data_IF_090564403627
#
_entry.id   IF_090564403627
#
_cell.length_a   1.000
_cell.length_b   1.000
_cell.length_c   1.000
_cell.angle_alpha   90.00
_cell.angle_beta   90.00
_cell.angle_gamma   90.00
#
_symmetry.space_group_name_H-M   'P 1'
#
loop_
_entity.id
_entity.type
_entity.pdbx_description
1 polymer ?
#
# COMPACT_ATOMS: atom_id res chain seq x y z
N UNK A 1 -4.17 69.90 -32.30
CA UNK A 1 -5.20 69.62 -33.30
C UNK A 1 -4.57 68.06 -33.65
N UNK A 2 -5.63 67.47 -33.00
CA UNK A 2 -5.43 65.95 -33.68
C UNK A 2 -3.91 64.90 -34.24
N UNK A 3 -4.68 63.79 -33.43
CA UNK A 3 -5.54 62.25 -33.13
C UNK A 3 -4.43 61.77 -33.35
N UNK A 4 -4.92 60.87 -32.77
CA UNK A 4 -4.76 59.23 -32.94
C UNK A 4 -3.78 58.85 -33.70
N UNK A 5 -3.09 57.18 -33.29
CA UNK A 5 -4.03 55.85 -33.41
C UNK A 5 -3.10 54.92 -32.52
N UNK A 6 -3.84 54.17 -32.01
CA UNK A 6 -3.07 52.40 -32.14
C UNK A 6 -2.42 51.99 -32.72
N UNK A 7 -1.68 51.34 -32.10
CA UNK A 7 -1.24 49.69 -32.41
C UNK A 7 -1.07 49.03 -31.51
N UNK A 8 -2.01 48.18 -30.94
CA UNK A 8 -2.13 46.97 -30.09
C UNK A 8 -1.00 46.06 -30.48
N UNK A 9 0.13 45.74 -29.63
CA UNK A 9 1.18 44.70 -30.15
C UNK A 9 0.53 43.34 -29.21
N UNK A 10 -0.21 42.59 -29.68
CA UNK A 10 -0.55 41.49 -29.12
C UNK A 10 1.20 40.73 -28.91
N UNK A 11 2.43 40.74 -27.39
CA UNK A 11 2.45 39.82 -27.33
C UNK A 11 2.47 38.69 -26.50
N UNK A 12 2.33 37.96 -28.06
CA UNK A 12 2.33 36.25 -27.50
C UNK A 12 3.48 35.84 -26.80
N UNK A 13 3.38 36.07 -25.32
CA UNK A 13 4.18 35.21 -24.39
C UNK A 13 4.02 33.78 -24.48
N UNK A 14 4.33 33.30 -25.50
CA UNK A 14 4.93 31.82 -25.63
C UNK A 14 5.84 31.47 -24.38
N UNK A 15 5.38 31.27 -23.62
CA UNK A 15 5.50 30.17 -22.82
C UNK A 15 6.23 28.97 -22.69
N UNK A 16 7.46 28.72 -23.25
CA UNK A 16 8.08 27.46 -23.38
C UNK A 16 7.62 26.92 -22.03
N UNK A 17 6.79 26.02 -21.83
CA UNK A 17 7.20 25.19 -20.84
C UNK A 17 8.01 23.80 -21.46
N UNK A 18 9.53 23.91 -20.82
CA UNK A 18 10.05 23.76 -21.25
C UNK A 18 10.19 22.12 -19.86
N UNK A 19 10.40 21.06 -20.05
CA UNK A 19 10.19 20.17 -19.77
C UNK A 19 9.71 19.35 -18.64
N UNK A 20 8.19 19.26 -18.38
CA UNK A 20 7.94 18.36 -17.35
C UNK A 20 8.65 17.50 -18.52
N UNK A 21 9.43 16.94 -17.30
CA UNK A 21 10.15 15.20 -17.38
C UNK A 21 9.18 14.78 -16.77
N UNK A 22 8.17 13.59 -17.34
CA UNK A 22 7.38 12.95 -16.81
C UNK A 22 8.44 11.76 -16.66
N UNK A 23 8.87 12.17 -15.21
CA UNK A 23 9.43 10.69 -14.72
C UNK A 23 8.41 9.65 -14.71
N UNK A 24 8.39 8.87 -15.45
CA UNK A 24 7.97 7.60 -15.99
C UNK A 24 8.87 6.71 -14.82
N UNK A 25 9.09 6.59 -13.61
CA UNK A 25 8.91 5.74 -12.81
C UNK A 25 7.89 4.52 -13.23
N UNK A 26 8.51 3.78 -13.44
CA UNK A 26 7.76 2.25 -13.40
C UNK A 26 6.90 2.30 -12.21
N UNK A 27 5.34 2.27 -12.83
CA UNK A 27 4.09 2.09 -11.73
C UNK A 27 4.38 0.52 -11.74
N UNK A 28 4.11 0.15 -10.40
CA UNK A 28 4.11 -1.37 -9.77
C UNK A 28 2.99 -1.67 -8.98
N UNK A 29 2.01 -2.92 -8.97
CA UNK A 29 1.19 -3.38 -8.64
C UNK A 29 1.90 -3.84 -7.45
N UNK A 30 1.29 -3.83 -6.20
CA UNK A 30 1.20 -4.17 -5.13
C UNK A 30 0.55 -4.66 -4.27
N UNK A 31 0.60 -5.80 -3.58
CA UNK A 31 -0.41 -6.38 -2.45
C UNK A 31 -0.34 -6.52 -0.85
N UNK A 32 -0.39 -5.41 -0.33
CA UNK A 32 -0.21 -5.77 0.92
C UNK A 32 -0.91 -6.07 1.84
N UNK A 33 -0.91 -6.90 3.21
CA UNK A 33 -2.09 -7.42 4.43
C UNK A 33 -1.35 -6.77 4.68
N UNK A 34 -3.00 -6.48 5.68
CA UNK A 34 -3.35 -5.85 6.96
C UNK A 34 -3.44 -6.48 8.36
N UNK A 35 -3.27 -6.42 9.39
CA UNK A 35 -3.88 -7.05 10.21
C UNK A 35 -3.44 -6.34 11.54
N UNK A 36 -4.47 -6.52 12.58
CA UNK A 36 -4.05 -5.76 13.46
C UNK A 36 -5.50 -6.04 14.92
N UNK A 37 -4.35 -6.80 16.19
CA UNK A 37 -5.42 -7.33 17.04
C UNK A 37 -5.22 -6.81 18.54
N UNK A 38 -4.91 -5.51 18.55
CA UNK A 38 -4.82 -4.84 19.43
C UNK A 38 -5.85 -2.82 19.58
N UNK A 39 -6.08 -2.63 20.69
CA UNK A 39 -7.05 -1.48 20.63
C UNK A 39 -7.82 -1.42 19.53
N UNK A 40 -8.49 -0.39 19.11
CA UNK A 40 -9.06 -0.29 18.11
C UNK A 40 -8.72 -0.29 16.82
N UNK A 41 -8.82 -1.91 16.70
CA UNK A 41 -8.46 -2.98 15.67
C UNK A 41 -8.91 -2.22 13.95
N UNK A 42 -10.16 -1.69 13.69
CA UNK A 42 -10.69 -0.74 12.88
C UNK A 42 -10.15 0.56 12.24
N UNK A 43 -9.86 1.22 13.28
CA UNK A 43 -9.00 2.82 13.23
C UNK A 43 -7.78 2.48 12.91
N UNK A 44 -7.20 1.19 13.43
CA UNK A 44 -5.34 0.98 13.13
C UNK A 44 -5.09 0.89 11.51
N UNK A 45 -6.52 -0.14 11.03
CA UNK A 45 -6.34 -0.54 9.60
C UNK A 45 -6.80 0.53 8.95
N UNK A 46 -7.95 1.84 9.38
CA UNK A 46 -8.18 2.81 8.18
C UNK A 46 -6.46 3.41 8.55
N UNK A 47 -6.17 4.20 9.80
CA UNK A 47 -5.15 4.53 9.47
C UNK A 47 -3.77 3.85 8.79
N UNK A 48 -3.71 2.96 8.78
CA UNK A 48 -2.97 2.35 8.03
C UNK A 48 -2.99 2.44 6.45
N UNK A 49 -3.92 2.13 5.99
CA UNK A 49 -4.83 2.72 4.56
C UNK A 49 -4.05 4.30 4.41
N UNK A 50 -4.81 4.97 4.83
CA UNK A 50 -4.39 6.56 4.39
C UNK A 50 -2.80 6.76 4.50
N UNK A 51 -2.13 6.52 5.83
CA UNK A 51 -0.13 6.17 5.79
C UNK A 51 0.11 5.52 4.58
N UNK A 52 -0.43 4.42 4.03
CA UNK A 52 -0.31 4.03 3.26
C UNK A 52 -0.45 4.81 1.55
N UNK A 53 -1.21 5.73 1.68
CA UNK A 53 -1.74 6.34 0.34
C UNK A 53 -0.87 7.62 0.41
N UNK A 54 -0.90 7.89 1.62
CA UNK A 54 0.29 9.11 1.72
C UNK A 54 2.15 9.11 1.61
N UNK A 55 2.63 7.58 1.82
CA UNK A 55 3.88 7.27 1.43
C UNK A 55 4.61 6.62 0.67
N UNK A 56 3.90 5.50 0.69
CA UNK A 56 3.40 4.19 -1.02
C UNK A 56 2.89 4.43 -1.64
N UNK A 57 2.07 5.21 -2.32
CA UNK A 57 1.57 5.66 -3.79
C UNK A 57 0.13 5.47 -3.57
N UNK A 58 -0.75 5.14 -4.56
CA UNK A 58 -2.48 5.29 -4.41
C UNK A 58 -2.61 4.12 -4.16
N UNK A 59 -3.71 3.70 -3.02
CA UNK A 59 -4.22 2.82 -2.71
C UNK A 59 -5.83 2.80 -4.09
N UNK A 60 -5.25 1.68 -4.60
CA UNK A 60 -6.62 1.57 -5.68
C UNK A 60 -7.63 0.80 -5.11
N UNK A 61 -7.71 -0.21 -4.45
CA UNK A 61 -8.63 -1.60 -4.05
C UNK A 61 -8.14 -1.58 -2.58
N UNK A 62 -9.47 -1.61 -1.56
CA UNK A 62 -9.21 -2.59 -0.61
C UNK A 62 -10.57 -3.41 0.07
N UNK A 63 -9.95 -4.57 0.47
CA UNK A 63 -11.03 -5.50 0.82
C UNK A 63 -11.73 -5.31 1.96
N UNK A 64 -13.26 -6.14 1.68
CA UNK A 64 -13.53 -6.14 3.09
C UNK A 64 -12.63 -6.63 4.88
N UNK A 65 -13.07 -6.37 5.86
CA UNK A 65 -12.34 -6.65 6.75
C UNK A 65 -12.93 -7.55 7.22
N UNK A 66 -12.13 -8.24 7.86
CA UNK A 66 -12.60 -9.77 8.18
C UNK A 66 -12.08 -10.43 9.40
N UNK A 67 -12.38 -10.87 10.65
CA UNK A 67 -12.43 -11.06 11.69
C UNK A 67 -11.50 -12.57 11.87
N UNK A 68 -10.50 -12.86 12.23
CA UNK A 68 -10.20 -14.13 12.65
C UNK A 68 -9.46 -14.49 13.58
N UNK A 69 -9.01 -15.55 14.35
CA UNK A 69 -8.48 -16.55 14.64
C UNK A 69 -7.11 -15.88 14.69
N UNK A 70 -6.37 -16.03 15.98
CA UNK A 70 -4.80 -15.85 16.26
C UNK A 70 -3.91 -16.75 15.51
N UNK A 71 -3.39 -16.25 13.76
CA UNK A 71 -2.87 -17.80 13.96
C UNK A 71 -1.45 -18.14 14.31
N UNK A 72 -0.90 -19.37 14.34
CA UNK A 72 0.94 -19.69 15.10
C UNK A 72 0.77 -18.98 16.46
N UNK A 73 0.33 -18.49 17.02
CA UNK A 73 0.35 -18.48 18.53
C UNK A 73 -0.72 -18.49 19.23
N UNK A 74 -0.93 -18.37 20.52
CA UNK A 74 -2.30 -18.24 21.62
C UNK A 74 -2.42 -17.11 21.85
N UNK A 75 -3.50 -16.86 21.25
CA UNK A 75 -4.23 -14.84 22.07
C UNK A 75 -5.63 -15.11 22.12
N UNK A 76 -5.89 -14.60 23.21
CA UNK A 76 -7.59 -14.18 23.41
C UNK A 76 -7.83 -13.26 22.63
N UNK A 77 -7.24 -12.19 22.02
CA UNK A 77 -7.54 -11.53 21.06
C UNK A 77 -7.58 -12.01 19.83
N UNK A 78 -8.57 -11.99 18.75
CA UNK A 78 -8.93 -11.82 17.57
C UNK A 78 -8.29 -10.79 16.37
N UNK A 79 -7.59 -11.40 15.66
CA UNK A 79 -7.42 -10.41 14.44
C UNK A 79 -8.45 -9.35 13.31
N UNK A 80 -8.37 -8.56 13.34
CA UNK A 80 -9.04 -7.96 12.10
C UNK A 80 -8.31 -7.90 11.03
N UNK A 81 -8.06 -8.14 9.56
CA UNK A 81 -7.72 -8.38 8.20
C UNK A 81 -8.36 -7.91 7.48
N UNK A 82 -7.39 -7.13 6.24
CA UNK A 82 -8.02 -6.89 5.44
C UNK A 82 -6.64 -6.93 4.42
N UNK A 83 -6.83 -6.76 2.89
CA UNK A 83 -5.73 -6.76 2.05
C UNK A 83 -6.16 -5.53 0.82
N UNK A 84 -4.77 -4.61 0.71
CA UNK A 84 -4.88 -3.25 -0.01
C UNK A 84 -4.16 -3.31 -1.28
N UNK A 85 -4.83 -3.41 -2.69
CA UNK A 85 -3.83 -2.56 -3.74
C UNK A 85 -3.60 -1.74 -4.26
N UNK A 86 -1.89 -1.42 -4.07
CA UNK A 86 -1.47 -0.03 -4.02
C UNK A 86 -0.65 -0.22 -5.67
N UNK A 87 -1.27 1.01 -6.21
CA UNK A 87 0.13 1.18 -7.15
C UNK A 87 1.58 2.09 -6.83
N UNK A 88 2.23 1.86 -6.82
CA UNK A 88 3.91 2.58 -6.35
C UNK A 88 4.86 2.54 -7.09
N UNK A 89 5.60 3.42 -6.82
CA UNK A 89 7.05 3.87 -7.63
C UNK A 89 8.11 3.62 -6.75
N UNK A 90 7.73 2.93 -5.55
CA UNK A 90 8.57 2.72 -4.88
C UNK A 90 9.28 0.63 -4.78
N UNK A 91 10.64 0.47 -5.19
CA UNK A 91 11.36 -0.30 -5.02
C UNK A 91 10.98 -1.08 -4.22
N UNK A 92 11.38 -2.67 -4.06
CA UNK A 92 10.62 -3.32 -3.29
C UNK A 92 11.55 -3.32 -1.75
N UNK A 93 12.57 -3.10 -2.05
CA UNK A 93 13.45 -2.45 -0.14
C UNK A 93 13.07 -1.06 0.26
N UNK A 94 12.69 -0.26 -0.59
CA UNK A 94 12.31 1.07 -0.05
C UNK A 94 10.55 0.88 0.43
N UNK A 95 9.68 -0.29 -0.43
CA UNK A 95 8.21 -0.44 -0.05
C UNK A 95 8.16 -1.12 1.71
N UNK A 96 9.21 -2.22 1.88
CA UNK A 96 9.47 -2.67 3.22
C UNK A 96 10.13 -1.63 3.86
N UNK A 97 10.57 -0.64 3.96
CA UNK A 97 11.21 0.20 5.02
C UNK A 97 10.02 1.02 5.61
N UNK A 98 8.88 1.83 3.99
CA UNK A 98 8.06 2.08 4.32
C UNK A 98 7.05 1.70 5.01
N UNK A 99 6.38 0.35 4.53
CA UNK A 99 6.05 -0.13 5.97
C UNK A 99 6.08 -0.40 7.27
N UNK A 100 7.43 -0.39 7.65
CA UNK A 100 7.80 -0.42 8.61
C UNK A 100 7.87 0.74 9.50
N UNK A 101 8.37 1.81 8.60
CA UNK A 101 8.17 3.15 9.51
C UNK A 101 6.35 3.67 9.59
N UNK A 102 5.54 2.61 9.00
CA UNK A 102 4.00 3.37 9.46
C UNK A 102 3.87 2.22 10.51
N UNK A 103 4.39 1.14 10.46
CA UNK A 103 3.77 0.33 11.59
C UNK A 103 4.54 1.06 12.91
N UNK A 104 5.77 1.42 12.60
CA UNK A 104 6.36 2.06 14.53
C UNK A 104 5.52 3.33 14.56
N UNK A 105 4.68 4.19 13.46
CA UNK A 105 4.62 5.34 13.41
C UNK A 105 2.58 4.62 14.12
N UNK A 106 2.55 3.63 13.83
CA UNK A 106 0.69 3.53 14.37
C UNK A 106 0.97 2.53 15.62
N UNK A 107 2.31 1.94 16.37
CA UNK A 107 2.39 2.02 18.08
C UNK A 107 3.48 0.83 18.03
N UNK A 108 3.43 0.38 16.97
CA UNK A 108 4.33 -1.11 16.72
C UNK A 108 5.98 -0.91 17.37
N UNK A 109 6.10 -1.50 18.80
CA UNK A 109 7.19 -1.34 19.37
C UNK A 109 7.88 -2.20 19.06
N UNK A 110 7.62 -3.59 18.88
CA UNK A 110 8.48 -4.90 18.52
C UNK A 110 8.28 -5.20 17.48
N UNK A 111 9.52 -5.94 17.20
CA UNK A 111 9.45 -6.72 15.74
C UNK A 111 9.42 -8.48 15.71
N UNK A 112 8.36 -9.06 15.62
CA UNK A 112 8.44 -10.50 15.71
C UNK A 112 9.69 -11.17 15.22
N UNK A 113 10.93 -11.76 15.90
CA UNK A 113 11.48 -12.60 16.05
C UNK A 113 11.80 -13.94 16.24
N UNK A 114 11.99 -14.35 14.97
CA UNK A 114 12.89 -16.09 15.05
C UNK A 114 11.09 -16.80 15.49
N UNK A 115 10.13 -16.38 14.75
CA UNK A 115 8.86 -17.05 14.62
C UNK A 115 8.07 -17.10 16.22
N UNK A 116 8.16 -16.52 16.86
CA UNK A 116 7.51 -15.62 17.72
C UNK A 116 6.65 -14.82 17.78
N UNK A 117 5.12 -14.91 17.64
CA UNK A 117 4.26 -13.86 17.20
C UNK A 117 3.75 -13.62 18.26
N UNK A 118 3.47 -11.92 18.61
CA UNK A 118 3.11 -11.53 19.95
C UNK A 118 1.35 -10.61 19.10
N UNK A 119 0.77 -10.18 20.30
CA UNK A 119 -0.12 -9.22 19.90
C UNK A 119 0.13 -8.05 19.69
N UNK A 120 -0.23 -7.77 18.48
CA UNK A 120 0.58 -6.17 17.82
C UNK A 120 -0.51 -5.40 17.07
N UNK A 121 -0.45 -4.00 17.54
CA UNK A 121 -1.45 -3.10 17.34
C UNK A 121 -1.82 -2.54 15.73
N UNK A 122 -0.42 -3.14 14.76
CA UNK A 122 -0.79 -3.30 13.05
C UNK A 122 0.00 -4.12 12.70
N UNK A 123 0.18 -4.82 11.28
CA UNK A 123 1.16 -5.61 11.10
C UNK A 123 0.52 -5.40 9.49
N UNK A 124 1.83 -5.23 8.55
CA UNK A 124 1.84 -4.65 7.07
C UNK A 124 2.73 -6.00 6.51
N UNK A 125 2.06 -7.34 5.99
CA UNK A 125 2.84 -7.35 5.18
C UNK A 125 2.96 -7.15 3.49
N UNK A 126 4.07 -7.52 2.85
CA UNK A 126 4.25 -7.18 1.36
C UNK A 126 4.14 -8.45 1.00
N UNK A 127 2.78 -8.97 0.47
CA UNK A 127 2.25 -9.92 -0.35
C UNK A 127 2.58 -10.36 -1.56
N UNK A 128 2.41 -9.40 -2.67
CA UNK A 128 3.19 -10.01 -3.78
C UNK A 128 3.24 -8.58 -4.52
N UNK A 129 4.83 -8.23 -5.47
CA UNK A 129 4.89 -7.08 -5.84
C UNK A 129 5.22 -7.53 -7.47
N UNK A 130 4.24 -6.98 -7.92
CA UNK A 130 4.00 -7.29 -9.75
C UNK A 130 4.05 -9.03 -10.08
N UNK A 131 4.58 -9.32 -10.98
CA UNK A 131 5.04 -11.37 -11.08
C UNK A 131 6.16 -10.94 -10.67
N UNK A 132 7.16 -10.22 -9.61
CA UNK A 132 8.45 -9.98 -9.18
C UNK A 132 9.00 -11.61 -7.91
N UNK A 133 9.32 -12.00 -8.01
CA UNK A 133 10.44 -13.25 -7.18
C UNK A 133 11.36 -12.40 -6.40
N UNK A 134 11.23 -11.97 -5.03
CA UNK A 134 12.50 -11.39 -4.35
C UNK A 134 12.18 -12.88 -3.17
N UNK A 135 13.90 -13.66 -2.89
CA UNK A 135 14.03 -14.52 -2.36
C UNK A 135 15.41 -13.87 -1.27
N UNK A 136 15.50 -12.94 -0.35
CA UNK A 136 16.18 -12.18 0.33
C UNK A 136 16.15 -12.50 2.24
N UNK A 137 17.20 -12.74 2.93
CA UNK A 137 16.62 -12.84 4.16
C UNK A 137 15.88 -12.37 5.02
N UNK A 138 15.65 -11.18 5.02
CA UNK A 138 14.24 -9.89 5.08
C UNK A 138 13.29 -9.52 4.56
N UNK A 139 13.26 -10.21 2.93
CA UNK A 139 12.16 -9.80 2.18
C UNK A 139 12.22 -11.35 1.53
N UNK A 140 11.15 -11.66 1.07
CA UNK A 140 10.71 -12.66 0.78
C UNK A 140 9.24 -12.66 -0.26
N UNK A 141 9.18 -12.15 -1.39
CA UNK A 141 8.05 -11.99 -2.21
C UNK A 141 8.47 -12.83 -3.37
N UNK A 142 6.69 -14.04 -3.98
CA UNK A 142 5.29 -14.11 -2.74
C UNK A 142 5.84 -14.14 -1.73
N UNK A 143 4.99 -13.69 -0.46
CA UNK A 143 5.01 -13.97 1.00
C UNK A 143 4.82 -15.44 1.61
N UNK A 144 5.48 -16.02 1.63
CA UNK A 144 5.99 -17.41 1.72
C UNK A 144 4.87 -18.65 2.45
N UNK A 145 4.03 -17.49 3.04
CA UNK A 145 2.64 -18.65 4.10
C UNK A 145 1.63 -18.01 3.11
N UNK A 146 1.49 -16.77 2.25
CA UNK A 146 0.68 -16.62 2.32
C UNK A 146 -0.53 -17.34 1.58
N UNK A 147 -0.41 -18.40 0.83
CA UNK A 147 -1.37 -19.56 0.76
C UNK A 147 -1.85 -20.44 1.43
N UNK A 148 -1.22 -20.45 2.55
CA UNK A 148 -1.79 -20.97 3.74
C UNK A 148 -2.78 -20.11 4.71
N UNK A 149 -2.84 -19.34 4.52
CA UNK A 149 -3.26 -18.31 5.37
C UNK A 149 -4.74 -17.75 4.61
N UNK A 150 -5.99 -18.53 5.34
CA UNK A 150 -7.39 -17.94 4.76
C UNK A 150 -7.39 -16.55 4.81
N UNK A 151 -7.03 -15.71 6.22
CA UNK A 151 -7.14 -14.46 6.26
C UNK A 151 -6.29 -13.32 5.23
N UNK A 152 -5.83 -14.44 4.55
CA UNK A 152 -4.84 -13.31 3.80
C UNK A 152 -5.33 -14.01 2.22
N UNK A 153 -5.56 -15.12 1.91
CA UNK A 153 -6.19 -15.47 0.25
C UNK A 153 -7.63 -14.99 0.35
N UNK A 154 -8.26 -14.83 1.16
CA UNK A 154 -9.95 -14.80 0.92
C UNK A 154 -9.72 -12.98 0.65
N UNK A 155 -9.63 -12.20 1.53
CA UNK A 155 -9.77 -10.94 0.98
C UNK A 155 -8.33 -10.19 -0.73
N UNK A 156 -7.92 -11.33 -0.52
CA UNK A 156 -6.64 -10.90 -1.67
C UNK A 156 -7.75 -11.21 -2.77
N UNK A 157 -8.51 -12.77 -2.79
CA UNK A 157 -8.98 -13.08 -3.67
C UNK A 157 -10.69 -12.19 -4.03
N UNK A 158 -11.06 -11.18 -3.02
CA UNK A 158 -12.19 -10.78 -3.07
C UNK A 158 -11.34 -9.20 -4.22
N UNK A 159 -10.16 -8.24 -3.73
CA UNK A 159 -10.19 -7.34 -4.64
C UNK A 159 -9.10 -7.76 -5.96
N UNK A 160 -8.39 -9.16 -6.08
CA UNK A 160 -8.13 -9.44 -7.74
C UNK A 160 -9.24 -10.02 -8.51
N UNK A 161 -10.63 -10.57 -7.77
CA UNK A 161 -11.70 -11.07 -8.83
C UNK A 161 -12.47 -9.99 -9.76
N UNK A 162 -12.52 -8.82 -8.49
CA UNK A 162 -13.12 -7.23 -8.94
C UNK A 162 -12.57 -6.78 -10.42
N UNK A 163 -11.18 -7.28 -10.88
CA UNK A 163 -10.61 -7.01 -12.09
C UNK A 163 -11.54 -7.57 -13.08
N UNK A 164 -11.68 -8.82 -13.30
CA UNK A 164 -12.15 -10.22 -14.34
C UNK A 164 -13.64 -9.71 -14.63
N UNK A 165 -14.44 -8.90 -14.43
CA UNK A 165 -15.76 -7.86 -13.95
C UNK A 165 -16.54 -6.87 -15.05
N UNK A 166 -14.78 -6.29 -15.04
CA UNK A 166 -15.27 -5.03 -15.39
C UNK A 166 -14.70 -4.89 -17.29
N UNK A 167 -14.08 -6.61 -17.55
CA UNK A 167 -13.39 -6.27 -19.52
C UNK A 167 -14.63 -7.51 -19.76
N UNK A 168 -16.26 -7.34 -19.69
CA UNK A 168 -17.20 -7.63 -20.20
C UNK A 168 -18.70 -6.56 -20.89
#
# INVERSE_FOLDING_TARGET
MSTCSDATATACCCWMIDGLMEDSRDTHVVYLGLGSNMGDRRSLLLRACEEIAERVGLVERCSSFIETEPWGFVSDHPFLNAVVCVATSLTPRELLQATQDIEQRLGRTQKSTGGCYHDRPIDIDILLYDDLAVDEPDLKIPHPLMEQRDFVMRPLNEIRNKIENYDK
#
